data_IF_084036185372
#
_entry.id   IF_084036185372
#
_cell.length_a   1.000
_cell.length_b   1.000
_cell.length_c   1.000
_cell.angle_alpha   90.00
_cell.angle_beta   90.00
_cell.angle_gamma   90.00
#
_symmetry.space_group_name_H-M   'P 1'
#
loop_
_entity.id
_entity.type
_entity.pdbx_description
1 polymer ?
#
# COMPACT_ATOMS: atom_id res chain seq x y z
N UNK A 1 32.76 -11.43 -16.59
CA UNK A 1 32.03 -12.33 -16.72
C UNK A 1 31.48 -13.64 -15.96
N UNK A 2 33.43 -14.34 -15.56
CA UNK A 2 33.06 -15.54 -15.02
C UNK A 2 33.18 -15.30 -13.65
N UNK A 3 33.79 -14.45 -13.20
CA UNK A 3 33.49 -13.87 -11.84
C UNK A 3 32.10 -13.38 -11.65
N UNK A 4 31.46 -13.30 -12.22
CA UNK A 4 29.59 -13.32 -11.72
C UNK A 4 29.12 -14.08 -11.76
N UNK A 5 29.56 -15.00 -12.87
CA UNK A 5 28.80 -16.05 -12.82
C UNK A 5 29.12 -17.22 -11.76
N UNK A 6 30.71 -17.57 -11.37
CA UNK A 6 30.96 -17.89 -10.34
C UNK A 6 30.35 -17.47 -8.71
N UNK A 7 30.37 -16.23 -8.70
CA UNK A 7 29.63 -15.48 -7.44
C UNK A 7 27.80 -16.07 -7.38
N UNK A 8 27.13 -15.94 -9.13
CA UNK A 8 25.82 -16.33 -8.80
C UNK A 8 25.51 -17.65 -8.46
N UNK A 9 26.46 -18.99 -9.15
CA UNK A 9 26.75 -20.42 -8.83
C UNK A 9 26.62 -20.61 -7.45
N UNK A 10 27.22 -19.38 -6.60
CA UNK A 10 27.46 -20.09 -5.15
C UNK A 10 26.12 -19.31 -4.49
N UNK A 11 25.52 -18.74 -5.37
CA UNK A 11 24.12 -18.08 -4.46
C UNK A 11 22.94 -19.03 -4.32
N UNK A 12 23.49 -20.12 -5.65
CA UNK A 12 22.23 -20.78 -6.24
C UNK A 12 22.71 -22.00 -5.44
N UNK A 13 23.75 -22.43 -4.81
CA UNK A 13 23.82 -23.69 -4.25
C UNK A 13 22.62 -23.91 -2.90
N UNK A 14 22.28 -24.98 -2.71
CA UNK A 14 21.27 -25.52 -1.95
C UNK A 14 22.12 -25.75 0.07
N UNK A 15 21.17 -24.89 0.27
CA UNK A 15 21.70 -25.07 1.36
C UNK A 15 22.81 -24.26 2.29
N UNK A 16 23.20 -23.22 1.58
CA UNK A 16 24.38 -22.62 1.27
C UNK A 16 24.00 -21.78 3.02
N UNK A 17 25.14 -21.63 3.58
CA UNK A 17 25.00 -20.87 4.82
C UNK A 17 25.73 -19.31 4.64
N UNK A 18 25.01 -18.19 5.75
CA UNK A 18 25.39 -17.00 5.31
C UNK A 18 27.29 -17.00 5.64
N UNK A 19 28.01 -17.84 6.15
CA UNK A 19 29.21 -17.53 5.90
C UNK A 19 29.84 -18.08 4.53
N UNK A 20 29.30 -18.81 3.94
CA UNK A 20 29.68 -19.33 2.77
C UNK A 20 29.34 -18.35 1.41
N UNK A 21 28.32 -17.91 2.31
CA UNK A 21 27.79 -16.12 0.70
C UNK A 21 28.63 -14.98 1.04
N UNK A 22 29.33 -14.93 1.73
CA UNK A 22 29.93 -13.96 2.49
C UNK A 22 31.11 -13.16 0.57
N UNK A 23 32.33 -14.12 0.58
CA UNK A 23 32.93 -13.79 -0.57
C UNK A 23 31.77 -13.54 -2.12
N UNK A 24 30.83 -14.43 -2.23
CA UNK A 24 30.08 -13.49 -3.21
C UNK A 24 29.35 -12.44 -3.38
N UNK A 25 28.31 -12.47 -2.33
CA UNK A 25 27.93 -10.76 -1.61
C UNK A 25 29.36 -10.02 -1.90
N UNK A 26 30.53 -10.08 -1.69
CA UNK A 26 31.68 -8.75 -1.81
C UNK A 26 31.76 -8.74 -3.36
N UNK A 27 32.09 -9.87 -3.63
CA UNK A 27 32.39 -9.95 -5.13
C UNK A 27 30.94 -8.94 -5.94
N UNK A 28 29.63 -9.32 -5.79
CA UNK A 28 28.28 -8.78 -6.07
C UNK A 28 28.44 -7.11 -5.59
N UNK A 29 28.79 -6.75 -4.07
CA UNK A 29 28.82 -5.44 -3.97
C UNK A 29 29.72 -4.55 -5.25
N UNK A 30 30.84 -5.32 -5.33
CA UNK A 30 32.14 -4.56 -6.21
C UNK A 30 31.42 -4.20 -7.54
N UNK A 31 30.30 -5.16 -7.95
CA UNK A 31 29.84 -4.82 -9.10
C UNK A 31 28.51 -3.93 -9.20
N UNK A 32 28.23 -3.67 -7.91
CA UNK A 32 27.07 -2.64 -7.82
C UNK A 32 27.57 -0.83 -8.28
N UNK A 33 28.79 -0.42 -7.98
CA UNK A 33 29.44 0.31 -8.77
C UNK A 33 30.41 0.28 -10.01
N UNK A 34 30.15 -0.28 -10.86
CA UNK A 34 30.79 -0.80 -12.05
C UNK A 34 29.85 0.33 -12.89
N UNK A 35 31.36 0.52 -13.78
CA UNK A 35 30.19 1.46 -14.97
C UNK A 35 29.77 1.27 -16.24
N UNK A 36 29.72 -0.48 -15.91
CA UNK A 36 29.06 -0.93 -17.23
C UNK A 36 27.06 -1.72 -16.76
N UNK A 37 26.17 -1.34 -17.32
CA UNK A 37 24.79 -1.57 -16.72
C UNK A 37 24.49 -2.77 -16.43
N UNK A 38 24.88 -3.50 -17.27
CA UNK A 38 24.86 -5.06 -17.73
C UNK A 38 25.60 -5.66 -16.15
N UNK A 39 26.30 -4.95 -15.68
CA UNK A 39 27.33 -5.96 -14.53
C UNK A 39 26.78 -4.78 -12.97
N UNK A 40 25.76 -3.97 -12.78
CA UNK A 40 25.35 -3.53 -12.08
C UNK A 40 23.47 -4.30 -11.81
N UNK A 41 22.92 -4.96 -12.80
CA UNK A 41 21.71 -4.75 -13.02
C UNK A 41 21.62 -6.74 -12.78
N UNK A 42 23.05 -7.76 -13.51
CA UNK A 42 23.57 -8.83 -12.89
C UNK A 42 23.60 -9.14 -11.36
N UNK A 43 24.24 -7.97 -10.80
CA UNK A 43 24.41 -7.69 -9.29
C UNK A 43 23.44 -7.84 -8.73
N UNK A 44 22.53 -6.16 -8.52
CA UNK A 44 21.52 -6.27 -8.01
C UNK A 44 20.11 -7.55 -7.96
N UNK A 45 19.84 -7.95 -8.75
CA UNK A 45 19.32 -8.90 -9.59
C UNK A 45 20.09 -10.07 -8.80
N UNK A 46 20.75 -10.63 -8.55
CA UNK A 46 21.56 -11.56 -7.91
C UNK A 46 21.21 -11.55 -6.27
N UNK A 47 21.58 -10.15 -6.03
CA UNK A 47 21.69 -9.46 -4.74
C UNK A 47 19.76 -9.65 -4.01
N UNK A 48 18.90 -9.09 -5.14
CA UNK A 48 17.51 -9.25 -4.76
C UNK A 48 16.59 -10.49 -4.64
N UNK A 49 17.47 -11.69 -5.56
CA UNK A 49 17.31 -13.09 -5.20
C UNK A 49 17.92 -13.68 -3.93
N UNK A 50 19.00 -13.31 -3.28
CA UNK A 50 19.64 -14.02 -2.02
C UNK A 50 18.88 -12.91 -1.05
N UNK A 51 18.23 -11.53 -1.11
CA UNK A 51 17.78 -11.12 -0.09
C UNK A 51 16.49 -11.67 0.55
N UNK A 52 16.23 -12.85 -0.60
CA UNK A 52 14.54 -13.37 0.28
C UNK A 52 14.83 -14.12 1.00
N UNK A 53 16.30 -14.93 0.82
CA UNK A 53 16.59 -16.25 2.30
C UNK A 53 17.19 -15.61 2.51
N UNK A 54 18.36 -14.91 3.06
CA UNK A 54 19.31 -14.17 3.53
C UNK A 54 19.58 -12.62 3.75
N UNK A 55 18.48 -12.42 4.27
CA UNK A 55 18.37 -10.53 4.54
C UNK A 55 19.56 -10.23 5.12
N UNK A 56 19.67 -10.76 5.99
CA UNK A 56 21.04 -9.94 6.88
C UNK A 56 22.62 -10.19 6.12
N UNK A 57 22.58 -10.86 5.09
CA UNK A 57 23.82 -10.99 4.27
C UNK A 57 23.77 -9.78 3.25
N UNK A 58 23.16 -9.31 2.79
CA UNK A 58 22.84 -7.88 1.89
C UNK A 58 23.05 -6.85 2.54
N UNK A 59 22.80 -6.49 4.12
CA UNK A 59 22.61 -5.70 4.37
C UNK A 59 23.81 -4.73 4.40
N UNK A 60 25.36 -5.34 4.39
CA UNK A 60 26.36 -4.67 3.81
C UNK A 60 26.51 -3.43 2.65
N UNK A 61 25.56 -4.64 1.76
CA UNK A 61 25.16 -3.17 0.47
C UNK A 61 24.05 -2.66 0.10
N UNK A 62 23.74 -2.31 1.14
CA UNK A 62 22.58 -1.36 1.43
C UNK A 62 23.43 -0.05 1.01
N UNK A 63 24.16 0.60 1.34
CA UNK A 63 24.50 1.75 0.74
C UNK A 63 24.64 2.25 -0.45
N UNK A 64 25.51 0.99 -0.99
CA UNK A 64 25.59 1.06 -2.68
C UNK A 64 24.52 1.18 -3.19
N UNK A 65 23.37 -0.14 -3.01
CA UNK A 65 22.10 0.17 -3.62
C UNK A 65 21.75 0.98 -3.44
N UNK A 66 21.75 1.84 -2.50
CA UNK A 66 20.85 3.26 -2.61
C UNK A 66 21.30 4.33 -3.52
N UNK A 67 22.62 4.33 -3.81
CA UNK A 67 23.14 5.09 -4.87
C UNK A 67 22.67 4.69 -6.48
N UNK A 68 21.77 3.33 -6.65
CA UNK A 68 21.49 2.97 -7.68
C UNK A 68 19.89 3.19 -7.61
N UNK A 69 19.22 3.89 -6.37
CA UNK A 69 17.78 4.51 -6.78
C UNK A 69 17.66 5.39 -7.89
N UNK A 70 19.01 6.31 -8.27
CA UNK A 70 19.41 7.46 -9.43
C UNK A 70 19.65 6.94 -10.41
N UNK A 71 19.77 5.65 -10.41
CA UNK A 71 20.48 5.03 -11.65
C UNK A 71 19.52 5.51 -13.55
N UNK A 72 19.79 5.46 -14.06
CA UNK A 72 19.38 5.72 -15.64
C UNK A 72 18.21 4.67 -15.76
N UNK A 73 18.81 3.38 -15.87
CA UNK A 73 18.47 2.09 -16.16
C UNK A 73 17.44 1.79 -14.50
N UNK A 74 15.89 2.03 -14.81
CA UNK A 74 15.03 1.79 -14.57
C UNK A 74 14.85 0.24 -13.75
N UNK A 75 15.28 -0.41 -14.44
CA UNK A 75 14.63 -2.23 -13.83
C UNK A 75 15.98 -2.25 -12.88
N UNK A 76 17.54 -1.53 -12.85
CA UNK A 76 18.34 -1.28 -12.23
C UNK A 76 17.74 -1.28 -10.77
N UNK A 77 17.23 0.19 -11.04
CA UNK A 77 16.66 1.19 -9.84
C UNK A 77 16.12 0.28 -8.87
N UNK A 78 14.30 -0.18 -9.87
CA UNK A 78 13.51 -0.92 -9.20
C UNK A 78 14.16 -2.05 -8.08
N UNK A 79 14.87 -3.03 -9.06
CA UNK A 79 15.69 -4.06 -8.42
C UNK A 79 16.32 -3.49 -6.98
N UNK A 80 16.98 -2.55 -6.94
CA UNK A 80 17.87 -2.04 -5.79
C UNK A 80 16.49 -1.70 -5.30
N UNK A 81 15.70 -0.75 -5.14
CA UNK A 81 14.59 -0.32 -4.32
C UNK A 81 13.76 -1.75 -3.47
N UNK A 82 13.45 -2.94 -4.12
CA UNK A 82 13.05 -4.06 -4.27
C UNK A 82 13.56 -4.83 -2.85
N UNK A 83 15.23 -4.46 -3.23
CA UNK A 83 16.27 -5.38 -2.21
C UNK A 83 16.12 -4.66 -1.07
N UNK A 84 16.40 -3.15 -1.08
CA UNK A 84 16.37 -2.08 -0.39
C UNK A 84 15.18 -2.61 0.85
N UNK A 85 14.12 -2.71 0.28
CA UNK A 85 12.85 -3.16 0.92
C UNK A 85 12.94 -4.30 1.97
N UNK A 86 13.50 -5.02 1.16
CA UNK A 86 13.89 -6.56 1.91
C UNK A 86 15.20 -6.44 2.92
N UNK A 87 15.71 -5.67 2.94
CA UNK A 87 16.72 -5.75 3.99
C UNK A 87 17.05 -4.79 4.41
N UNK A 88 16.15 -3.76 4.59
CA UNK A 88 16.14 -2.44 5.48
C UNK A 88 15.63 -2.91 6.84
N UNK A 89 16.41 -1.58 7.56
CA UNK A 89 16.59 -1.61 9.07
C UNK A 89 15.10 -0.38 9.63
N UNK A 90 14.81 -0.27 10.57
CA UNK A 90 14.26 0.48 11.13
C UNK A 90 14.77 2.45 11.16
N UNK A 91 16.23 2.21 11.15
CA UNK A 91 16.85 3.60 11.24
C UNK A 91 16.50 3.96 9.40
N UNK A 92 17.19 3.14 8.32
CA UNK A 92 16.77 3.40 7.02
C UNK A 92 15.44 3.92 6.31
N UNK A 93 14.22 3.36 7.29
CA UNK A 93 13.02 3.35 6.71
C UNK A 93 12.63 5.10 6.19
N UNK A 94 13.05 5.82 7.37
CA UNK A 94 12.64 7.38 6.60
C UNK A 94 13.22 7.82 5.27
N UNK A 95 14.49 7.32 5.33
CA UNK A 95 15.68 7.53 4.55
C UNK A 95 14.71 7.26 2.88
N UNK A 96 14.79 5.74 3.00
CA UNK A 96 14.29 5.65 1.68
C UNK A 96 12.48 5.87 1.25
N UNK A 97 11.90 6.18 2.30
CA UNK A 97 10.43 6.98 1.91
C UNK A 97 10.66 7.93 0.83
N UNK A 98 11.84 8.93 1.32
CA UNK A 98 12.31 10.01 0.68
C UNK A 98 12.38 9.65 -0.78
N UNK A 99 13.59 8.80 -0.82
CA UNK A 99 14.00 9.01 -1.99
C UNK A 99 12.94 8.01 -3.01
N UNK A 100 12.34 7.49 -2.16
CA UNK A 100 11.63 6.73 -3.36
C UNK A 100 9.75 7.41 -3.81
N UNK A 101 9.92 8.23 -3.45
CA UNK A 101 8.98 9.45 -3.54
C UNK A 101 8.96 9.78 -5.54
N UNK A 102 9.59 10.29 -5.59
CA UNK A 102 10.18 11.17 -7.21
C UNK A 102 10.00 9.66 -8.34
N UNK A 103 10.98 7.93 -7.31
CA UNK A 103 11.10 7.00 -8.43
C UNK A 103 9.40 6.77 -8.30
N UNK A 104 8.81 6.76 -7.86
CA UNK A 104 7.34 5.82 -8.30
C UNK A 104 6.66 6.74 -9.63
N UNK A 105 6.76 8.05 -9.68
CA UNK A 105 6.44 8.72 -10.98
C UNK A 105 6.93 8.09 -12.22
N UNK A 106 8.12 7.70 -12.08
CA UNK A 106 9.00 6.90 -13.21
C UNK A 106 9.05 5.60 -13.85
N UNK A 107 7.86 5.01 -13.13
CA UNK A 107 7.52 3.97 -13.17
C UNK A 107 6.59 3.11 -14.16
N UNK A 108 6.26 2.01 -14.72
CA UNK A 108 5.13 1.51 -14.50
C UNK A 108 4.26 0.95 -13.56
N UNK A 109 2.72 1.20 -13.78
CA UNK A 109 2.06 0.43 -12.71
C UNK A 109 2.58 -0.93 -11.84
N UNK A 110 2.65 -1.91 -12.96
CA UNK A 110 3.34 -3.40 -12.75
C UNK A 110 3.83 -3.34 -11.47
N UNK A 111 5.32 -2.35 -11.72
CA UNK A 111 6.66 -1.72 -10.79
C UNK A 111 5.84 -1.32 -9.83
N UNK A 112 5.12 -0.47 -9.84
CA UNK A 112 4.43 0.47 -8.66
C UNK A 112 3.81 -0.34 -7.46
N UNK A 113 2.90 -1.84 -8.24
CA UNK A 113 2.27 -3.00 -7.44
C UNK A 113 3.39 -3.53 -6.56
N UNK A 114 4.57 -3.79 -6.77
CA UNK A 114 5.49 -4.46 -6.23
C UNK A 114 5.95 -4.32 -5.27
N UNK A 115 6.12 -2.19 -5.34
CA UNK A 115 6.66 -1.95 -4.54
C UNK A 115 5.88 -1.47 -3.42
N UNK A 116 4.36 -0.92 -3.65
CA UNK A 116 3.42 -1.21 -2.79
C UNK A 116 3.41 -2.63 -1.55
N UNK A 117 3.52 -3.51 -2.39
CA UNK A 117 3.61 -4.77 -1.41
C UNK A 117 4.76 -4.83 -0.44
N UNK A 118 6.16 -4.38 -1.04
CA UNK A 118 6.81 -4.46 -0.35
C UNK A 118 7.12 -3.48 1.14
N UNK A 119 6.36 -2.56 0.44
CA UNK A 119 6.42 -1.17 1.72
C UNK A 119 5.13 -2.04 3.20
N UNK A 120 4.47 -2.30 2.48
CA UNK A 120 3.42 -3.38 3.41
C UNK A 120 3.72 -4.00 4.04
N UNK A 121 4.15 -4.77 3.36
CA UNK A 121 5.39 -5.96 4.22
C UNK A 121 6.71 -5.30 5.27
N UNK A 122 7.22 -4.25 4.73
CA UNK A 122 8.14 -3.22 5.67
C UNK A 122 7.56 -2.56 6.93
N UNK A 123 5.85 -2.26 6.86
CA UNK A 123 5.43 -1.45 7.23
C UNK A 123 4.79 -3.01 8.65
N UNK A 124 4.52 -4.05 8.60
CA UNK A 124 4.26 -5.26 9.57
C UNK A 124 5.22 -5.61 10.01
N UNK A 125 6.80 -5.26 9.14
CA UNK A 125 7.84 -6.05 10.02
C UNK A 125 8.37 -4.58 11.20
N UNK A 126 8.21 -3.69 10.86
CA UNK A 126 8.33 -2.62 11.90
C UNK A 126 7.15 -1.13 12.17
N UNK A 127 6.51 -1.70 12.87
CA UNK A 127 4.91 -1.26 12.84
C UNK A 127 5.27 0.22 13.78
N UNK A 128 6.33 0.27 14.42
CA UNK A 128 6.67 1.72 15.29
C UNK A 128 6.72 2.89 14.22
N UNK A 129 6.84 2.32 12.82
CA UNK A 129 7.30 3.30 11.61
C UNK A 129 6.36 3.64 10.70
N UNK A 130 5.09 2.92 11.17
CA UNK A 130 3.66 3.14 10.46
C UNK A 130 3.02 4.09 9.99
N UNK A 131 3.63 5.49 10.89
CA UNK A 131 3.17 6.82 10.67
C UNK A 131 3.84 7.18 8.98
N UNK A 132 5.24 7.04 8.90
CA UNK A 132 6.24 7.25 7.75
C UNK A 132 5.60 6.68 6.88
N UNK A 133 5.16 5.33 6.83
CA UNK A 133 5.21 4.28 5.87
C UNK A 133 3.35 4.70 5.15
N UNK A 134 2.52 4.74 6.12
CA UNK A 134 1.14 4.57 6.02
C UNK A 134 1.10 6.38 5.07
N UNK A 135 2.06 7.38 5.80
CA UNK A 135 1.70 8.86 5.00
C UNK A 135 2.18 8.53 3.66
N UNK A 136 3.26 7.72 3.34
CA UNK A 136 3.89 7.40 1.78
C UNK A 136 2.50 6.60 0.88
N UNK A 137 2.44 5.66 1.30
CA UNK A 137 0.73 4.98 1.13
C UNK A 137 -0.51 5.76 0.55
N UNK A 138 -0.41 7.04 1.54
CA UNK A 138 -1.45 8.04 1.04
C UNK A 138 -1.41 8.90 0.22
N UNK A 139 0.20 9.48 0.45
CA UNK A 139 0.40 10.19 -0.54
C UNK A 139 0.63 9.65 -2.41
N UNK A 140 0.78 8.78 -2.78
CA UNK A 140 0.91 7.73 -3.79
C UNK A 140 -0.75 7.22 -4.03
N UNK A 141 -1.15 7.07 -3.41
CA UNK A 141 -2.84 6.68 -2.84
C UNK A 141 -3.90 8.19 -4.01
N UNK A 142 -3.15 9.94 -3.81
CA UNK A 142 -3.71 10.71 -4.23
C UNK A 142 -3.48 10.97 -5.38
N UNK A 143 -2.29 10.49 -6.33
CA UNK A 143 -1.28 10.80 -7.43
C UNK A 143 -2.29 9.89 -8.14
N UNK A 144 -2.48 9.95 -10.13
CA UNK A 144 -2.66 9.10 -11.03
C UNK A 144 -2.46 8.18 -11.36
N UNK A 145 -3.52 6.76 -11.39
CA UNK A 145 -2.61 5.82 -11.89
C UNK A 145 -3.77 4.35 -11.92
N UNK A 146 -3.32 3.48 -12.53
CA UNK A 146 -4.65 2.63 -12.87
C UNK A 146 -5.00 1.49 -11.75
N UNK A 147 -5.81 0.75 -11.76
CA UNK A 147 -7.06 0.24 -10.81
C UNK A 147 -6.03 -0.51 -10.31
N UNK A 148 -5.52 -1.41 -10.89
CA UNK A 148 -5.16 -2.33 -10.18
C UNK A 148 -3.41 -2.21 -9.02
N UNK A 149 -3.47 -0.53 -9.51
CA UNK A 149 -2.36 -0.31 -8.93
C UNK A 149 -2.88 0.30 -7.32
N UNK A 150 -3.86 1.07 -7.59
CA UNK A 150 -4.98 1.89 -6.83
C UNK A 150 -5.60 1.02 -5.88
N UNK A 151 -5.83 -0.35 -6.58
CA UNK A 151 -6.48 -1.26 -5.81
C UNK A 151 -5.00 -1.71 -4.40
N UNK A 152 -4.23 -2.28 -5.23
CA UNK A 152 -3.28 -2.74 -4.38
C UNK A 152 -2.93 -1.99 -3.10
N UNK A 153 -3.00 -0.47 -3.06
CA UNK A 153 -2.79 0.95 -2.09
C UNK A 153 -3.79 0.61 -1.06
N UNK A 154 -5.22 0.74 -1.80
CA UNK A 154 -6.21 0.46 -0.71
C UNK A 154 -6.18 -0.82 0.01
N UNK A 155 -5.67 -1.95 -0.85
CA UNK A 155 -6.44 -3.43 0.11
C UNK A 155 -4.63 -3.75 1.04
N UNK A 156 -3.31 -2.66 0.54
CA UNK A 156 -2.72 -2.63 1.86
C UNK A 156 -2.77 -1.72 2.70
N UNK A 157 -3.07 -0.71 2.94
CA UNK A 157 -3.78 0.30 3.77
C UNK A 157 -4.99 -0.48 4.71
N UNK A 158 -5.68 -1.10 3.99
CA UNK A 158 -6.65 -2.10 4.76
C UNK A 158 -5.89 -3.05 5.75
N UNK A 159 -5.23 -3.74 5.12
CA UNK A 159 -4.32 -4.69 5.99
C UNK A 159 -3.63 -4.33 7.21
N UNK A 160 -2.96 -2.89 6.89
CA UNK A 160 -1.93 -2.05 8.05
C UNK A 160 -3.22 -1.84 9.22
N UNK A 161 -4.92 -1.19 8.45
CA UNK A 161 -5.25 -1.22 9.77
C UNK A 161 -5.77 -1.88 10.69
N UNK A 162 -5.71 -3.48 9.75
CA UNK A 162 -6.23 -3.98 10.76
C UNK A 162 -4.97 -5.41 11.48
N UNK A 163 -4.22 -4.80 11.12
CA UNK A 163 -2.85 -5.57 12.23
C UNK A 163 -2.07 -4.44 12.67
N UNK A 164 -2.21 -3.04 12.63
CA UNK A 164 -1.47 -2.22 13.51
C UNK A 164 -3.21 -1.52 14.11
N UNK A 165 -3.23 -1.39 14.96
CA UNK A 165 -4.33 -0.68 15.70
C UNK A 165 -4.44 0.93 15.61
N UNK A 166 -2.77 0.86 16.03
CA UNK A 166 -2.46 2.58 16.12
C UNK A 166 -2.54 3.19 15.00
N UNK A 167 -2.45 2.25 13.54
CA UNK A 167 -2.97 3.19 12.12
C UNK A 167 -4.29 3.13 12.26
N UNK A 168 -5.50 2.57 12.82
CA UNK A 168 -6.75 2.38 12.60
C UNK A 168 -7.03 3.80 11.92
N UNK A 169 -6.92 4.65 13.02
CA UNK A 169 -7.78 6.43 12.78
C UNK A 169 -6.96 7.04 11.81
N UNK A 170 -5.67 7.01 10.90
CA UNK A 170 -4.50 8.19 10.27
C UNK A 170 -5.07 7.22 8.73
N UNK A 171 -5.36 6.00 8.87
CA UNK A 171 -5.71 4.77 7.50
C UNK A 171 -7.01 4.62 7.56
N UNK A 172 -8.35 5.30 8.27
CA UNK A 172 -9.53 5.60 7.78
C UNK A 172 -9.78 6.81 7.82
N UNK A 173 -8.96 7.67 7.71
CA UNK A 173 -8.69 9.14 7.43
C UNK A 173 -8.37 9.48 5.64
N UNK A 174 -7.12 8.44 5.81
CA UNK A 174 -6.44 8.84 3.71
C UNK A 174 -7.60 7.83 3.32
N UNK A 175 -8.94 6.90 3.41
CA UNK A 175 -9.37 6.42 2.45
C UNK A 175 -10.77 6.97 2.61
N UNK A 176 -10.80 8.24 3.76
CA UNK A 176 -12.17 8.86 3.43
C UNK A 176 -11.70 10.06 2.57
N UNK A 177 -10.48 10.53 2.62
CA UNK A 177 -10.33 11.69 1.42
C UNK A 177 -10.05 11.31 0.23
N UNK A 178 -9.52 9.80 -0.23
CA UNK A 178 -9.44 9.06 -1.45
C UNK A 178 -10.93 8.68 -1.79
N UNK A 179 -11.42 8.52 -1.43
CA UNK A 179 -13.28 8.34 -1.75
C UNK A 179 -14.11 9.55 -2.27
N UNK A 180 -13.44 10.86 -2.00
CA UNK A 180 -13.80 12.01 -2.43
C UNK A 180 -13.96 12.75 -3.71
N UNK A 181 -12.61 11.92 -4.53
CA UNK A 181 -11.97 12.40 -5.84
C UNK A 181 -11.80 10.70 -5.89
N UNK A 182 -12.10 9.77 -5.77
CA UNK A 182 -11.84 8.04 -6.73
C UNK A 182 -12.92 8.32 -7.87
N UNK A 183 -12.45 8.16 -8.62
CA UNK A 183 -12.87 7.59 -10.28
C UNK A 183 -13.44 6.07 -10.14
N UNK A 184 -12.86 5.22 -9.73
CA UNK A 184 -12.91 3.88 -9.45
C UNK A 184 -14.35 3.04 -8.54
N UNK A 185 -15.44 3.43 -8.88
CA UNK A 185 -16.59 2.66 -8.99
C UNK A 185 -16.41 1.23 -7.75
N UNK A 186 -15.83 0.41 -8.06
CA UNK A 186 -15.51 -0.88 -7.30
C UNK A 186 -14.39 0.27 -6.12
N UNK A 187 -13.57 0.43 -5.98
CA UNK A 187 -13.24 1.06 -4.78
C UNK A 187 -13.78 1.67 -4.11
N UNK A 188 -14.32 2.72 -4.75
CA UNK A 188 -15.29 3.92 -3.38
C UNK A 188 -16.37 2.84 -2.91
N UNK A 189 -16.91 1.37 -3.15
CA UNK A 189 -17.67 0.65 -2.56
C UNK A 189 -17.06 -0.12 -1.86
N UNK A 190 -16.09 -0.34 -1.59
CA UNK A 190 -14.90 -1.36 -0.91
C UNK A 190 -15.17 -0.90 0.13
N UNK A 191 -14.06 0.60 -0.35
CA UNK A 191 -13.84 1.37 0.93
C UNK A 191 -15.02 2.19 1.98
N UNK A 192 -16.22 2.23 1.01
CA UNK A 192 -17.37 2.52 2.25
C UNK A 192 -17.86 1.19 2.80
N UNK A 193 -17.71 0.42 2.32
CA UNK A 193 -18.46 -0.98 2.90
C UNK A 193 -17.77 -1.70 4.58
N UNK A 194 -15.85 -1.27 3.66
CA UNK A 194 -14.57 -1.23 5.00
C UNK A 194 -14.86 -0.41 6.00
N UNK A 195 -15.16 1.34 5.79
CA UNK A 195 -15.85 1.96 6.52
C UNK A 195 -16.69 1.83 7.66
N UNK A 196 -17.77 1.38 7.05
CA UNK A 196 -18.92 0.89 7.98
C UNK A 196 -18.73 -0.36 9.09
N UNK A 197 -17.98 -1.03 9.01
CA UNK A 197 -17.30 -1.85 9.40
C UNK A 197 -16.24 -1.34 10.92
N UNK A 198 -15.56 -0.82 10.52
CA UNK A 198 -14.78 -0.25 10.90
C UNK A 198 -14.63 1.18 11.84
N UNK A 199 -15.25 2.22 11.11
CA UNK A 199 -15.98 3.41 11.61
C UNK A 199 -16.83 3.65 12.93
N UNK A 200 -17.35 2.82 12.62
CA UNK A 200 -18.53 2.83 14.20
C UNK A 200 -17.20 2.54 15.49
N UNK A 201 -16.51 2.07 15.04
CA UNK A 201 -15.42 1.46 16.28
C UNK A 201 -14.57 2.35 17.16
N UNK A 202 -14.39 3.82 15.91
CA UNK A 202 -13.38 4.63 16.39
C UNK A 202 -13.91 5.60 17.78
N UNK A 203 -12.65 6.42 18.03
CA UNK A 203 -12.97 7.04 19.16
C UNK A 203 -14.35 8.33 18.82
N UNK A 204 -14.14 8.73 17.58
CA UNK A 204 -15.27 10.18 16.98
C UNK A 204 -15.60 9.12 15.72
N UNK A 205 -16.63 8.39 15.73
CA UNK A 205 -17.32 7.55 14.19
C UNK A 205 -18.11 9.45 13.59
N UNK A 206 -18.23 10.05 14.27
CA UNK A 206 -18.87 11.25 13.67
C UNK A 206 -18.17 12.10 12.70
N UNK A 207 -16.52 11.96 12.56
CA UNK A 207 -15.37 12.31 11.38
C UNK A 207 -15.86 12.13 10.59
N UNK A 208 -16.70 10.40 9.82
CA UNK A 208 -16.62 10.04 9.17
C UNK A 208 -17.83 10.33 8.29
N UNK A 209 -18.95 10.38 9.22
CA UNK A 209 -20.10 10.38 8.26
C UNK A 209 -20.51 11.96 7.08
N UNK A 210 -19.49 12.97 7.57
CA UNK A 210 -19.52 13.59 6.46
C UNK A 210 -19.35 13.25 5.17
N UNK A 211 -17.86 12.26 5.18
CA UNK A 211 -17.47 12.01 3.93
C UNK A 211 -18.65 11.00 3.33
N UNK A 212 -19.07 9.58 4.11
CA UNK A 212 -19.98 8.96 3.58
C UNK A 212 -21.19 9.57 2.90
N UNK A 213 -21.63 10.51 3.63
CA UNK A 213 -23.07 11.16 3.40
C UNK A 213 -22.67 12.08 2.05
N UNK A 214 -22.01 12.75 1.90
CA UNK A 214 -21.51 13.40 0.49
C UNK A 214 -21.03 12.39 -0.78
N UNK A 215 -20.70 11.32 -0.72
CA UNK A 215 -21.14 10.06 -1.35
C UNK A 215 -22.45 9.76 -1.87
N UNK A 216 -23.42 10.04 -1.23
CA UNK A 216 -25.07 9.92 -1.02
C UNK A 216 -25.73 11.20 -1.97
N UNK A 217 -24.92 11.97 -2.52
CA UNK A 217 -25.25 12.84 -3.37
C UNK A 217 -24.55 13.60 -4.44
N UNK A 218 -23.46 13.18 -4.62
CA UNK A 218 -22.23 13.06 -5.54
C UNK A 218 -22.04 12.02 -6.47
N UNK A 219 -22.33 10.97 -6.22
CA UNK A 219 -22.11 9.84 -6.93
C UNK A 219 -22.88 8.58 -7.41
N UNK A 220 -22.58 7.97 -8.51
CA UNK A 220 -23.76 7.11 -9.47
C UNK A 220 -23.93 6.13 -8.07
N UNK A 221 -25.09 5.66 -9.09
CA UNK A 221 -26.22 4.91 -8.21
C UNK A 221 -25.40 3.10 -7.19
N UNK A 222 -24.31 2.49 -7.74
CA UNK A 222 -24.02 1.79 -7.21
C UNK A 222 -22.91 2.15 -5.46
N UNK A 223 -22.64 3.60 -5.75
CA UNK A 223 -21.45 4.22 -4.86
C UNK A 223 -22.49 4.62 -3.96
N UNK A 224 -23.84 5.60 -4.41
CA UNK A 224 -24.72 5.82 -3.08
C UNK A 224 -25.25 4.49 -2.38
N UNK A 225 -25.60 3.61 -3.12
CA UNK A 225 -26.48 2.58 -2.48
C UNK A 225 -25.34 1.86 -1.07
N UNK A 226 -24.09 2.39 -1.84
CA UNK A 226 -22.78 1.28 -0.44
C UNK A 226 -23.20 2.76 0.49
N UNK A 227 -22.94 3.62 0.07
CA UNK A 227 -22.82 5.22 0.94
C UNK A 227 -23.86 4.67 2.22
N UNK A 228 -25.37 4.55 1.70
CA UNK A 228 -26.76 4.48 2.21
C UNK A 228 -26.66 3.19 3.50
N UNK A 229 -26.05 2.06 3.18
CA UNK A 229 -25.64 0.74 3.23
C UNK A 229 -24.91 1.08 4.87
N UNK A 230 -23.61 1.89 4.62
CA UNK A 230 -22.91 2.35 5.28
C UNK A 230 -23.07 3.21 5.97
N UNK A 231 -24.04 4.22 5.84
CA UNK A 231 -24.60 5.09 7.20
C UNK A 231 -25.70 4.33 8.15
N UNK A 232 -25.92 3.40 7.11
CA UNK A 232 -27.24 2.57 8.38
C UNK A 232 -26.77 2.03 9.19
N UNK A 233 -25.57 1.23 8.83
CA UNK A 233 -24.47 0.68 9.93
C UNK A 233 -23.92 1.68 11.12
N UNK A 234 -23.54 2.81 10.40
CA UNK A 234 -23.73 3.58 11.58
C UNK A 234 -24.55 4.47 12.16
N UNK A 235 -25.82 4.33 11.91
CA UNK A 235 -26.80 4.49 12.65
C UNK A 235 -27.38 3.37 13.49
N UNK A 236 -27.26 2.47 13.40
CA UNK A 236 -26.99 0.93 13.76
C UNK A 236 -26.28 0.37 14.99
N UNK A 237 -25.00 0.73 15.09
CA UNK A 237 -23.86 0.94 15.55
C UNK A 237 -23.41 1.77 16.75
N UNK A 238 -23.91 3.35 16.69
CA UNK A 238 -23.31 4.07 17.25
C UNK A 238 -24.32 4.80 17.93
N UNK A 239 -24.20 4.84 19.08
CA UNK A 239 -25.09 4.83 20.51
C UNK A 239 -25.79 6.27 20.91
N UNK A 240 -24.56 7.14 20.75
CA UNK A 240 -25.02 8.60 20.13
C UNK A 240 -26.01 9.23 18.98
N UNK A 241 -26.10 8.10 17.84
CA UNK A 241 -26.88 8.43 16.75
C UNK A 241 -28.30 7.52 17.05
N UNK A 242 -28.32 6.53 17.59
CA UNK A 242 -29.12 5.73 18.39
C UNK A 242 -30.48 6.89 18.85
N UNK A 243 -30.00 8.02 19.66
CA UNK A 243 -31.07 8.79 20.26
C UNK A 243 -32.01 9.38 19.13
N UNK A 244 -30.75 9.95 17.73
CA UNK A 244 -31.32 11.05 17.39
C UNK A 244 -32.68 9.72 16.46
N UNK A 245 -32.33 8.57 16.43
CA UNK A 245 -33.25 7.34 15.78
C UNK A 245 -34.70 8.06 16.04
N UNK A 246 -35.29 8.19 16.85
CA UNK A 246 -36.77 8.85 17.27
C UNK A 246 -37.19 9.62 16.61
N UNK A 247 -36.14 10.48 15.88
CA UNK A 247 -36.97 11.67 15.48
C UNK A 247 -36.52 12.08 13.79
N UNK A 248 -37.05 10.90 13.01
CA UNK A 248 -37.62 11.26 11.17
C UNK A 248 -36.28 11.24 10.43
N UNK A 249 -35.27 11.09 10.69
CA UNK A 249 -33.96 11.05 9.89
C UNK A 249 -33.58 9.42 9.60
N UNK A 250 -33.67 8.85 10.02
CA UNK A 250 -33.33 7.21 9.64
C UNK A 250 -34.86 6.75 9.17
N UNK A 251 -36.28 7.21 9.25
CA UNK A 251 -36.66 7.07 8.25
C UNK A 251 -37.01 7.68 6.34
N UNK A 252 -35.86 8.94 6.76
CA UNK A 252 -35.75 9.48 5.49
C UNK A 252 -35.02 8.72 4.75
N UNK A 253 -33.71 7.96 5.66
CA UNK A 253 -32.89 7.00 4.90
C UNK A 253 -33.15 6.07 4.57
N UNK A 254 -33.95 5.45 5.33
CA UNK A 254 -34.51 3.91 4.63
C UNK A 254 -35.83 4.66 3.53
N UNK A 255 -36.28 5.78 3.94
CA UNK A 255 -37.57 5.69 2.56
C UNK A 255 -36.57 6.12 0.90
N UNK A 256 -35.02 6.98 1.19
CA UNK A 256 -34.54 7.13 0.08
C UNK A 256 -33.89 5.53 -0.37
N UNK A 257 -33.86 4.66 0.84
CA UNK A 257 -33.16 3.44 0.28
C UNK A 257 -34.14 2.72 0.09
N UNK A 258 -35.33 2.59 0.29
CA UNK A 258 -36.69 1.67 -0.38
C UNK A 258 -36.87 2.09 -1.88
N UNK A 259 -37.20 3.54 -1.69
CA UNK A 259 -37.20 4.22 -3.35
C UNK A 259 -36.39 3.73 -4.17
N UNK A 260 -34.59 3.61 -3.71
CA UNK A 260 -33.48 3.06 -4.43
C UNK A 260 -33.80 1.98 -4.98
N UNK A 261 -33.98 1.04 -3.98
CA UNK A 261 -33.88 -0.50 -4.35
C UNK A 261 -35.20 -0.85 -4.94
N UNK A 262 -36.35 0.02 -4.95
CA UNK A 262 -37.49 -0.05 -5.77
C UNK A 262 -37.64 0.38 -7.29
N UNK A 263 -36.56 1.43 -7.35
CA UNK A 263 -36.42 2.03 -8.67
C UNK A 263 -35.34 1.53 -9.24
N UNK A 264 -34.25 0.53 -8.94
CA UNK A 264 -33.41 -0.33 -9.43
C UNK A 264 -33.99 -1.87 -9.36
N UNK A 265 -34.74 -2.33 -9.21
CA UNK A 265 -35.20 -3.17 -9.68
C UNK A 265 -36.79 -3.11 -10.51
N UNK A 266 -37.15 -1.92 -10.86
CA UNK A 266 -37.83 -1.79 -12.48
C UNK A 266 -36.71 -1.36 -13.35
N UNK A 267 -35.81 -1.12 -13.58
CA UNK A 267 -34.89 -1.16 -14.31
C UNK A 267 -34.38 -2.37 -15.03
N UNK A 268 -34.66 -3.51 -13.95
CA UNK A 268 -34.05 -5.14 -14.67
C UNK A 268 -35.23 -5.80 -15.10
N UNK A 269 -36.56 -5.22 -15.17
CA UNK A 269 -37.48 -5.57 -16.41
C UNK A 269 -37.83 -5.07 -17.63
#
# INVERSE_FOLDING_TARGET
MVILEAARAITDLNGVTSRELTPAITVLQLFLSSSKPVLRFAAVRTLNKVASTHPLAVTNCNIDMESLISDQNRSIATLAITTLLKTGNESSVDRLMKQMTNFMSDIADEFKIVVVEAIRSLCLKFPLKYRSLMNFLSNILREEGGFDYKKAIVDSIIILIRDIPDAKESGLFHLCEFIEDCEFTYLSTQILHFLGNEGPKTSDPSKYIRYIYNRVILENATVRASAVSTLAKFGALVDALKVLQHTYTLLYIFLHCLAFLCFTCKLLH
#
